data_IF_522827501240
#
_entry.id   IF_522827501240
#
_cell.length_a   1.000
_cell.length_b   1.000
_cell.length_c   1.000
_cell.angle_alpha   90.00
_cell.angle_beta   90.00
_cell.angle_gamma   90.00
#
_symmetry.space_group_name_H-M   'P 1'
#
loop_
_entity.id
_entity.type
_entity.pdbx_description
1 polymer ?
#
# COMPACT_ATOMS: atom_id res chain seq x y z
N UNK A 1 52.06 2.03 19.49
CA UNK A 1 51.49 1.39 19.98
C UNK A 1 49.76 1.46 20.38
N UNK A 2 49.26 -0.14 20.20
CA UNK A 2 48.34 -0.31 19.82
C UNK A 2 47.14 -0.37 20.49
N UNK A 3 45.49 0.21 19.85
CA UNK A 3 44.12 0.19 20.67
C UNK A 3 43.47 -0.95 19.88
N UNK A 4 43.69 -1.43 19.42
CA UNK A 4 42.55 -2.31 19.38
C UNK A 4 41.06 -2.03 18.78
N UNK A 5 40.38 -1.53 17.79
CA UNK A 5 39.33 -3.02 17.48
C UNK A 5 38.36 -2.86 18.15
N UNK A 6 37.61 -1.61 17.84
CA UNK A 6 35.66 -1.26 18.03
C UNK A 6 35.13 -1.86 16.51
N UNK A 7 35.22 -2.52 15.53
CA UNK A 7 34.38 -3.41 14.98
C UNK A 7 33.00 -3.69 15.82
N UNK A 8 32.12 -3.45 16.24
CA UNK A 8 30.58 -3.98 16.44
C UNK A 8 29.86 -3.08 15.95
N UNK A 9 29.37 -2.63 15.17
CA UNK A 9 27.99 -2.07 14.70
C UNK A 9 27.38 -3.29 13.92
N UNK A 10 26.38 -4.32 14.30
CA UNK A 10 25.42 -5.21 13.69
C UNK A 10 24.39 -4.34 13.74
N UNK A 11 24.57 -3.74 12.65
CA UNK A 11 22.98 -3.36 12.09
C UNK A 11 22.35 -4.09 11.87
N UNK A 12 21.04 -4.76 12.19
CA UNK A 12 20.67 -5.70 11.33
C UNK A 12 20.22 -4.98 10.11
N UNK A 13 20.64 -6.11 8.93
CA UNK A 13 20.66 -6.23 7.75
C UNK A 13 18.98 -6.11 7.04
N UNK A 14 18.60 -4.48 6.99
CA UNK A 14 17.42 -4.57 6.57
C UNK A 14 17.22 -5.38 5.11
N UNK A 15 16.93 -6.34 5.12
CA UNK A 15 16.03 -6.59 4.30
C UNK A 15 15.50 -5.98 2.62
N UNK A 16 16.35 -6.22 1.53
CA UNK A 16 16.22 -5.62 0.29
C UNK A 16 14.70 -5.72 0.18
N UNK A 17 14.06 -4.86 -0.47
CA UNK A 17 12.94 -4.54 -0.48
C UNK A 17 12.03 -6.18 -1.81
N UNK A 18 12.69 -6.13 -3.12
CA UNK A 18 12.09 -7.41 -3.99
C UNK A 18 12.78 -8.88 -2.94
N UNK A 19 13.49 -8.63 -2.25
CA UNK A 19 13.55 -10.01 -1.64
C UNK A 19 12.15 -10.32 -0.08
N UNK A 20 11.95 -9.09 0.17
CA UNK A 20 10.64 -8.72 1.02
C UNK A 20 9.22 -9.64 0.11
N UNK A 21 9.19 -8.88 -1.23
CA UNK A 21 8.19 -8.64 -2.09
C UNK A 21 8.44 -10.35 -2.20
N UNK A 22 9.61 -10.94 -2.84
CA UNK A 22 9.27 -12.54 -2.83
C UNK A 22 8.65 -13.37 -1.47
N UNK A 23 9.05 -13.44 -0.65
CA UNK A 23 8.85 -14.02 0.70
C UNK A 23 6.94 -13.64 1.07
N UNK A 24 7.19 -12.38 0.71
CA UNK A 24 5.41 -11.92 1.25
C UNK A 24 5.10 -12.90 -0.15
N UNK A 25 5.10 -12.72 -1.03
CA UNK A 25 4.76 -13.58 -2.56
C UNK A 25 4.31 -15.23 -1.49
N UNK A 26 5.44 -15.75 -1.17
CA UNK A 26 4.95 -17.11 -0.77
C UNK A 26 4.34 -17.25 0.40
N UNK A 27 3.78 -16.32 1.31
CA UNK A 27 3.06 -16.23 2.33
C UNK A 27 3.53 -15.77 3.52
N UNK A 28 4.73 -15.40 3.67
CA UNK A 28 5.45 -15.01 4.66
C UNK A 28 4.97 -13.63 5.48
N UNK A 29 4.41 -13.68 6.10
CA UNK A 29 3.36 -12.59 7.00
C UNK A 29 4.51 -11.90 7.44
N UNK A 30 5.52 -12.19 8.14
CA UNK A 30 6.64 -11.48 8.86
C UNK A 30 6.97 -10.33 7.60
N UNK A 31 7.72 -10.97 6.59
CA UNK A 31 8.12 -10.07 5.41
C UNK A 31 6.98 -9.22 5.04
N UNK A 32 5.60 -9.32 4.72
CA UNK A 32 4.69 -8.58 4.36
C UNK A 32 4.41 -7.75 5.75
N UNK A 33 4.16 -7.66 6.84
CA UNK A 33 4.56 -6.79 7.77
C UNK A 33 5.76 -5.56 7.67
N UNK A 34 6.73 -6.19 7.57
CA UNK A 34 8.00 -5.34 7.25
C UNK A 34 7.53 -4.56 6.16
N UNK A 35 6.80 -4.88 5.10
CA UNK A 35 6.59 -4.05 3.65
C UNK A 35 5.31 -2.81 4.56
N UNK A 36 4.37 -3.36 4.79
CA UNK A 36 3.56 -2.48 5.66
C UNK A 36 4.14 -1.44 6.61
N UNK A 37 5.09 -1.94 7.54
CA UNK A 37 5.53 -1.17 7.93
C UNK A 37 6.48 0.22 7.70
N UNK A 38 6.88 -0.52 6.71
CA UNK A 38 7.59 0.58 5.56
C UNK A 38 6.90 1.71 4.71
N UNK A 39 6.19 1.11 4.29
CA UNK A 39 4.94 2.22 3.57
C UNK A 39 3.93 2.87 4.17
N UNK A 40 3.45 2.55 5.45
CA UNK A 40 2.63 2.99 6.17
C UNK A 40 2.18 3.99 6.19
N UNK A 41 3.07 4.80 6.79
CA UNK A 41 3.29 6.52 6.83
C UNK A 41 3.14 7.22 5.60
N UNK A 42 3.96 6.48 4.70
CA UNK A 42 3.76 7.62 3.64
C UNK A 42 2.28 7.33 2.34
N UNK A 43 2.00 5.99 3.02
CA UNK A 43 0.01 5.84 2.33
C UNK A 43 -0.78 6.90 3.22
N UNK A 44 -0.39 6.81 4.21
CA UNK A 44 -0.59 7.44 5.30
C UNK A 44 -0.75 9.36 5.36
N UNK A 45 0.44 9.71 4.75
CA UNK A 45 0.23 11.04 4.59
C UNK A 45 -0.82 11.15 2.84
N UNK A 46 -0.53 10.30 2.22
CA UNK A 46 -1.13 10.48 1.09
C UNK A 46 -2.90 10.58 0.66
N UNK A 47 -3.06 9.89 1.34
CA UNK A 47 -4.36 9.61 2.01
C UNK A 47 -4.74 10.96 2.62
N UNK A 48 -4.23 11.14 3.56
CA UNK A 48 -4.71 12.81 4.30
C UNK A 48 -4.57 13.33 3.46
N UNK A 49 -3.29 14.29 2.13
CA UNK A 49 -3.39 15.13 1.52
C UNK A 49 -4.86 15.12 0.84
N UNK A 50 -5.01 13.87 0.46
CA UNK A 50 -6.52 13.66 -0.84
C UNK A 50 -7.62 13.44 -0.13
N UNK A 51 -8.10 13.34 1.24
CA UNK A 51 -9.41 12.74 1.94
C UNK A 51 -9.61 14.06 2.61
N UNK A 52 -8.49 14.42 3.48
CA UNK A 52 -7.96 15.45 4.59
C UNK A 52 -9.08 15.48 5.89
N UNK A 53 -9.43 14.21 6.39
CA UNK A 53 -9.68 13.71 7.58
C UNK A 53 -9.13 12.65 8.11
N UNK A 54 -8.92 12.57 9.39
CA UNK A 54 -7.85 11.60 9.46
C UNK A 54 -8.49 10.15 9.60
N UNK A 55 -9.72 9.73 10.39
CA UNK A 55 -10.50 8.70 10.35
C UNK A 55 -10.36 8.15 8.64
N UNK A 56 -10.71 8.77 7.42
CA UNK A 56 -10.38 8.54 6.15
C UNK A 56 -9.03 8.18 5.92
N UNK A 57 -7.99 9.09 6.35
CA UNK A 57 -6.55 8.27 5.88
C UNK A 57 -6.33 7.39 6.74
N UNK A 58 -6.74 6.75 7.84
CA UNK A 58 -6.67 5.44 8.37
C UNK A 58 -7.06 4.40 7.62
N UNK A 59 -8.58 4.54 6.98
CA UNK A 59 -9.27 3.80 6.19
C UNK A 59 -8.69 3.34 4.63
N UNK A 60 -8.36 4.51 4.19
CA UNK A 60 -7.57 4.54 3.04
C UNK A 60 -6.11 3.54 3.25
N UNK A 61 -5.29 3.79 4.32
CA UNK A 61 -4.05 2.69 4.79
C UNK A 61 -4.61 1.32 5.14
N UNK A 62 -5.69 1.37 5.66
CA UNK A 62 -6.17 -0.35 5.79
C UNK A 62 -6.56 -0.97 4.49
N UNK A 63 -7.84 -0.08 3.94
CA UNK A 63 -8.15 -0.53 2.54
C UNK A 63 -6.64 -0.60 1.54
N UNK A 64 -6.52 0.09 0.98
CA UNK A 64 -4.84 -0.43 0.77
C UNK A 64 -3.60 -1.42 0.83
N UNK A 65 -3.35 -1.77 1.87
CA UNK A 65 -2.52 -2.83 2.43
C UNK A 65 -4.09 -4.38 2.12
N UNK A 66 -4.89 -4.06 2.40
CA UNK A 66 -5.83 -4.80 1.88
C UNK A 66 -5.55 -5.60 0.81
N UNK A 67 -6.24 -4.41 -0.37
CA UNK A 67 -5.64 -4.58 -1.40
C UNK A 67 -4.40 -4.94 -2.21
N UNK A 68 -3.10 -4.62 -1.53
CA UNK A 68 -1.97 -5.12 -1.48
C UNK A 68 -1.77 -6.55 -1.70
N UNK A 69 -2.36 -6.58 -0.43
CA UNK A 69 -2.57 -8.36 0.08
C UNK A 69 -3.09 -9.37 -1.08
N UNK A 70 -4.57 -9.04 -1.29
CA UNK A 70 -4.90 -9.56 -2.12
C UNK A 70 -4.39 -9.59 -3.88
N UNK A 71 -3.55 -8.80 -4.35
CA UNK A 71 -3.21 -8.76 -5.23
C UNK A 71 -1.37 -8.56 -5.64
N UNK A 72 -1.07 -9.11 -4.07
CA UNK A 72 0.24 -9.41 -4.27
C UNK A 72 1.22 -10.32 -4.68
N UNK A 73 0.13 -11.76 -4.92
CA UNK A 73 0.64 -12.62 -5.70
C UNK A 73 0.82 -12.22 -7.02
N UNK A 74 -0.17 -11.63 -7.70
CA UNK A 74 -0.03 -11.14 -9.01
C UNK A 74 0.84 -9.82 -9.61
N UNK A 75 1.66 -9.29 -8.72
CA UNK A 75 2.54 -8.56 -8.73
C UNK A 75 4.11 -9.18 -9.33
N UNK A 76 3.79 -8.98 -10.35
CA UNK A 76 5.46 -9.07 -11.71
C UNK A 76 6.34 -8.54 -11.63
N UNK A 77 6.54 -7.39 -10.39
CA UNK A 77 7.85 -6.50 -10.06
C UNK A 77 8.07 -5.53 -11.54
N UNK A 78 7.48 -5.30 -12.01
CA UNK A 78 7.99 -4.74 -13.38
C UNK A 78 7.88 -3.21 -12.84
N UNK A 79 7.79 -2.76 -12.04
CA UNK A 79 7.77 -1.47 -10.96
C UNK A 79 8.25 -1.80 -10.01
N UNK A 80 8.47 -0.39 -9.25
CA UNK A 80 8.66 -0.84 -8.22
C UNK A 80 7.39 -0.93 -7.15
N UNK A 81 8.21 -1.73 -6.27
CA UNK A 81 6.82 -1.71 -4.76
C UNK A 81 6.68 -0.64 -4.66
N UNK A 82 7.28 0.19 -3.97
CA UNK A 82 6.39 1.47 -3.78
C UNK A 82 5.68 2.60 -4.38
N UNK A 83 5.89 2.14 -6.33
CA UNK A 83 4.97 2.70 -7.32
C UNK A 83 3.73 2.21 -7.22
N UNK A 84 3.78 0.82 -6.87
CA UNK A 84 2.54 0.02 -7.16
C UNK A 84 1.68 0.10 -6.21
N UNK A 85 2.24 0.26 -4.85
CA UNK A 85 1.22 0.80 -3.69
C UNK A 85 1.23 2.20 -3.46
N UNK A 86 1.92 2.54 -3.87
CA UNK A 86 1.31 4.56 -4.25
C UNK A 86 0.44 4.71 -5.01
N UNK A 87 0.22 3.65 -6.32
CA UNK A 87 -0.95 3.97 -7.28
C UNK A 87 -1.92 3.24 -6.50
N UNK A 88 -2.05 2.34 -5.58
CA UNK A 88 -3.28 1.53 -5.16
C UNK A 88 -3.68 2.54 -3.94
N UNK A 89 -2.99 3.34 -3.18
CA UNK A 89 -3.43 4.16 -2.61
C UNK A 89 -3.89 5.52 -2.86
N UNK A 90 -3.13 5.87 -3.65
CA UNK A 90 -3.86 7.22 -4.79
C UNK A 90 -5.74 6.64 -5.29
N UNK A 91 -5.75 6.03 -5.65
CA UNK A 91 -6.96 5.15 -6.12
C UNK A 91 -7.88 4.94 -5.00
N UNK A 92 -7.69 4.62 -4.03
CA UNK A 92 -8.19 4.39 -2.64
C UNK A 92 -8.71 5.28 -1.97
N UNK A 93 -7.96 6.30 -2.02
CA UNK A 93 -7.89 7.80 -1.52
C UNK A 93 -9.10 8.10 -2.28
N UNK A 94 -9.06 8.65 -3.81
CA UNK A 94 -10.40 8.81 -4.90
C UNK A 94 -11.22 8.81 -4.67
N UNK A 95 -11.27 7.23 -4.74
CA UNK A 95 -12.41 5.97 -4.36
C UNK A 95 -13.28 7.01 -3.08
N UNK A 96 -12.67 6.98 -2.33
CA UNK A 96 -13.50 7.11 -1.20
C UNK A 96 -13.72 8.92 -0.60
N UNK A 97 -13.07 9.83 -1.26
CA UNK A 97 -13.51 11.35 -1.78
C UNK A 97 -14.48 11.35 -2.35
N UNK A 98 -14.81 10.35 -3.62
CA UNK A 98 -15.18 10.52 -4.46
C UNK A 98 -17.26 10.53 -3.70
N UNK A 99 -16.77 9.08 -3.15
CA UNK A 99 -18.32 8.91 -2.05
C UNK A 99 -18.83 9.76 -1.24
N UNK A 100 -17.86 10.46 -0.49
CA UNK A 100 -17.93 11.52 0.23
C UNK A 100 -18.62 12.15 -0.41
N UNK A 101 -18.63 13.22 -1.68
CA UNK A 101 -18.96 14.82 -2.51
C UNK A 101 -20.33 13.49 -2.95
N UNK A 102 -21.12 12.60 -2.92
CA UNK A 102 -22.39 12.25 -3.49
C UNK A 102 -22.10 11.49 -4.91
N UNK A 103 -20.49 11.83 -5.51
CA UNK A 103 -20.14 11.45 -6.85
C UNK A 103 -20.49 10.21 -7.56
N UNK A 104 -21.31 9.13 -7.21
CA UNK A 104 -21.20 8.05 -7.17
C UNK A 104 -21.41 7.73 -8.69
N UNK A 105 -20.61 7.17 -9.29
CA UNK A 105 -20.25 6.39 -10.79
C UNK A 105 -21.80 5.60 -10.98
N UNK A 106 -22.60 5.97 -11.50
CA UNK A 106 -23.74 4.50 -11.56
C UNK A 106 -23.42 4.05 -12.84
N UNK A 107 -22.98 3.03 -12.89
CA UNK A 107 -22.75 2.22 -14.35
C UNK A 107 -23.78 2.60 -15.66
N UNK A 108 -23.63 2.70 -16.76
CA UNK A 108 -24.45 3.51 -17.98
C UNK A 108 -25.07 2.04 -18.27
N UNK A 109 -24.94 1.07 -18.20
CA UNK A 109 -25.56 -0.27 -18.04
C UNK A 109 -26.49 -0.33 -17.49
N UNK A 110 -27.08 0.09 -16.44
CA UNK A 110 -27.90 0.00 -15.57
C UNK A 110 -29.36 1.09 -15.89
N UNK A 111 -29.40 1.66 -16.98
CA UNK A 111 -30.24 2.41 -17.63
C UNK A 111 -30.26 1.65 -18.57
N UNK A 112 -30.42 1.05 -18.97
CA UNK A 112 -31.35 0.74 -20.32
C UNK A 112 -32.23 -0.62 -20.24
N UNK A 113 -32.87 -0.76 -18.79
CA UNK A 113 -33.04 -2.06 -18.40
C UNK A 113 -34.35 -1.69 -17.80
N UNK A 114 -35.53 -0.69 -18.50
CA UNK A 114 -36.30 0.06 -18.05
C UNK A 114 -36.99 0.25 -19.20
N UNK A 115 -37.27 -0.93 -20.26
CA UNK A 115 -38.99 -0.82 -20.85
C UNK A 115 -38.80 -1.88 -21.93
N UNK A 116 -39.30 -2.95 -21.49
CA UNK A 116 -39.77 -3.89 -22.06
C UNK A 116 -41.66 -4.49 -21.42
#
# INVERSE_FOLDING_TARGET
MDRLTRDCNGAPQQLDESTLVTRAQAGDYAAFAELVSRYEQRVYTLGMHIVRRHEDAEDVVQTTFLHVLEHLADFRQQASFATWVTRIAINTALKLLRKQQGLEQVSLEQATTEHE
#
